data_IF_912274137454
#
_entry.id   IF_912274137454
#
_cell.length_a   1.000
_cell.length_b   1.000
_cell.length_c   1.000
_cell.angle_alpha   90.00
_cell.angle_beta   90.00
_cell.angle_gamma   90.00
#
_symmetry.space_group_name_H-M   'P 1'
#
loop_
_entity.id
_entity.type
_entity.pdbx_description
1 polymer ?
#
# COMPACT_ATOMS: atom_id res chain seq x y z
N UNK A 1 6.77 1.12 -15.30
CA UNK A 1 7.12 1.48 -14.16
C UNK A 1 8.15 0.69 -13.61
N UNK A 2 8.96 1.17 -12.69
CA UNK A 2 10.19 0.91 -11.93
C UNK A 2 10.39 0.60 -11.00
N UNK A 3 11.38 -0.51 -10.30
CA UNK A 3 11.48 -0.91 -9.00
C UNK A 3 13.03 -0.31 -8.11
N UNK A 4 12.67 0.72 -7.85
CA UNK A 4 14.00 1.28 -6.92
C UNK A 4 14.66 0.36 -5.69
N UNK A 5 16.00 -0.19 -5.86
CA UNK A 5 16.53 -1.38 -4.98
C UNK A 5 17.86 0.00 -4.42
N UNK A 6 18.02 1.59 -4.19
CA UNK A 6 18.99 2.05 -3.98
C UNK A 6 19.18 2.20 -2.82
N UNK A 7 20.47 2.90 -1.77
CA UNK A 7 20.54 3.26 -0.64
C UNK A 7 19.72 4.57 -1.07
N UNK A 8 18.35 5.07 0.39
CA UNK A 8 17.75 5.69 0.86
C UNK A 8 18.30 7.39 0.22
N UNK A 9 19.33 7.21 0.36
CA UNK A 9 20.38 8.74 0.38
C UNK A 9 20.45 9.08 -1.40
N UNK A 10 20.81 8.29 -2.37
CA UNK A 10 21.16 7.96 -3.52
C UNK A 10 19.38 7.96 -4.48
N UNK A 11 18.55 7.49 -3.69
CA UNK A 11 16.86 7.01 -3.81
C UNK A 11 16.15 8.66 -4.88
N UNK A 12 16.32 9.69 -4.10
CA UNK A 12 15.95 11.10 -4.61
C UNK A 12 16.50 10.91 -6.18
N UNK A 13 17.66 11.09 -6.01
CA UNK A 13 18.42 11.23 -7.68
C UNK A 13 18.08 10.02 -8.55
N UNK A 14 17.88 8.80 -8.49
CA UNK A 14 17.30 7.93 -9.22
C UNK A 14 16.12 8.01 -9.39
N UNK A 15 14.89 8.80 -8.59
CA UNK A 15 13.52 9.21 -8.60
C UNK A 15 13.51 10.18 -9.56
N UNK A 16 14.48 10.91 -9.78
CA UNK A 16 14.66 12.28 -10.74
C UNK A 16 14.74 12.06 -12.01
N UNK A 17 15.40 11.28 -11.90
CA UNK A 17 16.37 10.53 -13.42
C UNK A 17 15.17 9.78 -14.14
N UNK A 18 14.65 9.12 -13.12
CA UNK A 18 13.27 8.13 -14.05
C UNK A 18 12.14 9.25 -14.25
N UNK A 19 11.69 9.79 -13.09
CA UNK A 19 10.85 10.89 -13.97
C UNK A 19 11.11 11.93 -15.47
N UNK A 20 12.64 12.45 -15.44
CA UNK A 20 12.84 12.39 -16.67
C UNK A 20 12.97 11.58 -18.06
N UNK A 21 12.80 10.37 -17.66
CA UNK A 21 12.86 9.75 -18.89
C UNK A 21 11.54 8.88 -19.06
N UNK A 22 10.38 10.05 -18.23
CA UNK A 22 8.94 9.27 -18.36
C UNK A 22 8.30 8.62 -18.02
N UNK A 23 9.24 8.10 -16.75
CA UNK A 23 8.22 6.87 -16.29
C UNK A 23 7.45 6.67 -15.78
N UNK A 24 6.13 6.27 -15.92
CA UNK A 24 4.92 6.14 -15.15
C UNK A 24 4.53 5.51 -13.55
N UNK A 25 5.61 5.59 -12.91
CA UNK A 25 5.48 5.47 -11.75
C UNK A 25 6.72 4.51 -10.81
N UNK A 26 6.96 4.51 -10.02
CA UNK A 26 7.91 3.58 -9.11
C UNK A 26 7.42 3.24 -7.25
N UNK A 27 8.38 2.16 -7.45
CA UNK A 27 8.28 1.25 -6.43
C UNK A 27 9.20 1.74 -5.68
N UNK A 28 9.52 2.28 -4.32
CA UNK A 28 10.79 2.20 -3.54
C UNK A 28 11.11 1.74 -2.30
N UNK A 29 12.01 0.87 -2.77
CA UNK A 29 11.78 -0.61 -1.27
C UNK A 29 12.98 -0.25 -0.31
N UNK A 30 13.86 1.20 -0.18
CA UNK A 30 14.63 1.79 0.69
C UNK A 30 13.79 2.02 1.74
N UNK A 31 14.00 1.51 2.92
CA UNK A 31 13.89 2.30 3.87
C UNK A 31 14.79 3.28 4.74
N UNK A 32 14.02 4.32 5.66
CA UNK A 32 14.95 5.23 6.44
C UNK A 32 14.78 6.72 6.03
N UNK A 33 13.19 6.70 6.03
CA UNK A 33 12.72 8.32 5.38
C UNK A 33 11.98 8.34 6.76
N UNK A 34 10.49 9.05 6.30
CA UNK A 34 9.90 9.34 8.10
C UNK A 34 9.90 8.60 9.10
N UNK A 35 9.94 7.39 8.81
CA UNK A 35 9.96 5.96 9.40
C UNK A 35 10.56 6.32 10.95
N UNK A 36 11.75 6.42 10.26
CA UNK A 36 13.09 6.80 11.12
C UNK A 36 13.37 8.42 11.37
N UNK A 37 12.51 9.01 11.05
CA UNK A 37 12.19 10.62 11.78
C UNK A 37 13.22 11.39 10.70
N UNK A 38 13.27 10.56 9.28
CA UNK A 38 14.08 11.91 8.10
C UNK A 38 13.03 12.31 7.10
N UNK A 39 12.24 13.11 7.76
CA UNK A 39 11.36 13.76 7.10
C UNK A 39 12.04 14.57 5.73
N UNK A 40 12.70 15.28 5.74
CA UNK A 40 13.85 16.56 4.67
C UNK A 40 13.57 15.26 3.69
N UNK A 41 14.56 14.19 4.09
CA UNK A 41 14.78 13.24 2.72
C UNK A 41 13.48 12.42 2.11
N UNK A 42 12.36 12.21 3.23
CA UNK A 42 11.11 12.03 2.19
C UNK A 42 10.36 13.27 1.29
N UNK A 43 10.37 14.32 1.78
CA UNK A 43 10.93 15.62 1.33
C UNK A 43 11.10 15.49 -0.37
N UNK A 44 12.41 15.33 -0.49
CA UNK A 44 12.94 15.33 -1.62
C UNK A 44 13.21 14.27 -2.53
N UNK A 45 12.80 12.86 -1.76
CA UNK A 45 12.07 11.90 -2.62
C UNK A 45 10.67 12.24 -3.60
N UNK A 46 9.85 13.35 -3.00
CA UNK A 46 8.27 13.72 -3.38
C UNK A 46 8.80 14.69 -4.20
N UNK A 47 9.68 15.90 -3.95
CA UNK A 47 9.91 16.76 -4.90
C UNK A 47 10.78 16.21 -5.87
N UNK A 48 11.49 15.22 -5.90
CA UNK A 48 12.62 14.92 -7.43
C UNK A 48 11.46 13.41 -8.27
N UNK A 49 9.99 13.18 -7.50
CA UNK A 49 8.99 12.61 -8.38
C UNK A 49 7.95 13.40 -9.12
N UNK A 50 8.13 14.67 -8.72
CA UNK A 50 7.28 16.09 -9.46
C UNK A 50 5.89 15.39 -9.78
N UNK A 51 5.18 14.25 -9.45
CA UNK A 51 4.00 14.13 -9.69
C UNK A 51 3.93 12.82 -10.12
N UNK A 52 5.09 11.63 -10.52
CA UNK A 52 5.40 10.58 -10.93
C UNK A 52 4.98 10.04 -9.90
N UNK A 53 3.06 9.16 -10.05
CA UNK A 53 3.17 8.20 -8.87
C UNK A 53 4.40 7.51 -8.23
N UNK A 54 4.47 7.06 -6.32
CA UNK A 54 5.43 6.67 -5.98
C UNK A 54 4.78 5.77 -4.93
N UNK A 55 5.00 4.39 -5.08
CA UNK A 55 4.72 3.17 -4.18
C UNK A 55 6.02 3.10 -3.11
N UNK A 56 5.33 3.17 -1.88
CA UNK A 56 6.90 3.59 -0.53
C UNK A 56 6.79 4.96 -0.20
N UNK A 57 7.91 4.87 0.40
CA UNK A 57 8.89 4.04 0.10
C UNK A 57 8.85 3.25 1.78
N UNK A 58 10.08 2.38 1.35
CA UNK A 58 9.79 0.82 2.43
C UNK A 58 8.74 0.35 2.65
N UNK A 59 8.85 -0.21 1.50
CA UNK A 59 7.63 -1.04 0.42
C UNK A 59 8.23 -2.33 0.20
N UNK A 60 7.94 -3.46 -0.39
CA UNK A 60 8.26 -4.83 -0.69
C UNK A 60 7.41 -4.32 -2.66
N UNK A 61 6.40 -3.25 -2.95
CA UNK A 61 6.22 -3.53 -4.21
C UNK A 61 5.04 -4.23 -4.07
N UNK A 62 4.04 -4.73 -5.35
CA UNK A 62 3.37 -5.43 -5.63
C UNK A 62 2.75 -6.21 -6.29
N UNK A 63 2.48 -7.21 -6.59
CA UNK A 63 2.12 -8.21 -7.80
C UNK A 63 0.64 -8.28 -8.03
N UNK A 64 0.42 -8.14 -9.58
CA UNK A 64 -0.58 -8.11 -10.10
C UNK A 64 -0.77 -9.36 -10.93
N UNK A 65 -1.35 -10.55 -10.67
CA UNK A 65 -1.50 -12.21 -10.98
C UNK A 65 -2.50 -11.82 -12.18
N UNK A 66 -3.26 -10.79 -12.36
CA UNK A 66 -4.34 -10.48 -13.07
C UNK A 66 -3.77 -9.92 -14.69
N UNK A 67 -2.57 -9.07 -14.69
CA UNK A 67 -1.81 -8.70 -15.41
C UNK A 67 -0.13 -9.24 -15.78
N UNK A 68 0.02 -10.40 -15.06
CA UNK A 68 1.16 -11.00 -15.00
C UNK A 68 2.52 -10.29 -15.22
N UNK A 69 1.77 -9.35 -13.80
CA UNK A 69 3.33 -8.14 -13.68
C UNK A 69 3.75 -8.27 -12.09
N UNK A 70 5.16 -8.21 -11.53
CA UNK A 70 5.30 -7.71 -10.29
C UNK A 70 6.72 -6.94 -10.91
N UNK A 71 6.27 -5.95 -9.45
CA UNK A 71 7.74 -5.39 -8.84
C UNK A 71 7.83 -5.65 -7.62
N UNK A 72 8.44 -6.97 -7.22
CA UNK A 72 8.82 -7.70 -6.17
C UNK A 72 10.25 -7.87 -6.25
N UNK A 73 10.81 -7.76 -4.78
CA UNK A 73 12.01 -8.33 -4.63
C UNK A 73 12.56 -9.56 -4.59
N UNK A 74 11.52 -10.05 -3.99
CA UNK A 74 11.39 -11.68 -3.79
C UNK A 74 10.87 -12.42 -4.16
N UNK A 75 10.82 -13.59 -4.35
CA UNK A 75 10.19 -15.07 -4.69
C UNK A 75 8.49 -15.14 -4.27
N UNK A 76 7.71 -15.05 -5.36
CA UNK A 76 6.69 -15.18 -4.58
C UNK A 76 5.46 -16.66 -5.38
N UNK A 77 4.72 -16.91 -4.64
CA UNK A 77 3.89 -18.32 -4.81
C UNK A 77 2.50 -17.75 -5.72
N UNK A 78 2.58 -16.44 -6.28
CA UNK A 78 1.13 -15.75 -6.39
C UNK A 78 1.47 -16.86 -8.26
N UNK A 79 0.13 -17.63 -8.82
CA UNK A 79 0.19 -17.98 -10.35
C UNK A 79 -0.96 -17.20 -10.61
N UNK A 80 -1.00 -16.67 -12.31
CA UNK A 80 -1.74 -15.99 -13.41
C UNK A 80 -3.28 -16.54 -12.94
N UNK A 81 -3.69 -15.39 -12.96
CA UNK A 81 -5.17 -15.53 -12.33
C UNK A 81 -6.02 -14.27 -13.67
N UNK A 82 -7.31 -14.77 -14.27
CA UNK A 82 -7.67 -13.76 -14.37
C UNK A 82 -8.51 -13.03 -13.97
N UNK A 83 -8.70 -13.56 -12.44
CA UNK A 83 -10.22 -12.66 -11.59
C UNK A 83 -9.49 -12.79 -10.16
N UNK A 84 -9.98 -12.02 -9.75
CA UNK A 84 -9.64 -12.80 -8.02
C UNK A 84 -9.94 -11.42 -6.82
N UNK A 85 -9.19 -11.24 -5.75
CA UNK A 85 -9.26 -10.72 -4.84
C UNK A 85 -7.75 -10.14 -4.35
N UNK A 86 -8.02 -8.55 -3.82
CA UNK A 86 -6.79 -7.88 -4.05
C UNK A 86 -6.31 -7.97 -2.35
N UNK A 87 -5.12 -7.89 -2.13
CA UNK A 87 -5.27 -7.68 -0.75
C UNK A 87 -4.25 -6.36 -0.97
N UNK A 88 -4.37 -5.48 0.36
CA UNK A 88 -3.28 -4.20 -0.05
C UNK A 88 -2.89 -4.10 1.91
N UNK A 89 -1.85 -4.05 1.97
CA UNK A 89 -0.84 -4.23 3.09
C UNK A 89 -0.24 -2.77 3.70
N UNK A 90 0.13 -2.84 4.59
CA UNK A 90 0.68 -1.64 5.14
C UNK A 90 2.35 -2.37 5.31
N UNK A 91 1.85 -3.66 5.75
CA UNK A 91 3.50 -4.25 6.15
C UNK A 91 3.93 -5.04 4.72
N UNK A 92 5.52 -4.78 4.60
CA UNK A 92 6.08 -5.68 3.92
C UNK A 92 5.89 -7.19 4.00
N UNK A 93 6.67 -6.99 5.17
CA UNK A 93 6.30 -9.24 5.98
C UNK A 93 5.34 -9.60 5.34
N UNK A 94 4.07 -8.65 5.96
CA UNK A 94 2.59 -9.42 5.89
C UNK A 94 2.44 -9.60 4.44
N UNK A 95 2.80 -8.72 3.44
CA UNK A 95 2.41 -8.79 2.17
C UNK A 95 3.33 -10.37 1.81
N UNK A 96 4.64 -10.78 2.24
CA UNK A 96 5.55 -11.76 1.42
C UNK A 96 5.11 -12.71 2.12
N UNK A 97 4.70 -12.84 3.71
CA UNK A 97 3.89 -14.07 3.87
C UNK A 97 2.69 -14.63 3.37
N UNK A 98 2.03 -13.51 2.54
CA UNK A 98 0.96 -13.64 2.31
C UNK A 98 0.36 -14.23 0.50
N UNK A 99 1.82 -14.03 0.42
CA UNK A 99 2.06 -14.36 -1.11
C UNK A 99 2.68 -16.11 -1.09
N UNK A 100 2.73 -16.42 -0.19
CA UNK A 100 3.27 -17.99 0.41
C UNK A 100 2.52 -18.65 0.58
N UNK A 101 1.29 -18.31 0.88
CA UNK A 101 0.11 -19.47 1.26
C UNK A 101 -0.70 -20.00 0.38
N UNK A 102 -0.47 -21.40 0.91
CA UNK A 102 -1.12 -22.53 -0.20
C UNK A 102 -2.71 -22.81 0.57
N UNK A 103 -3.59 -21.83 0.51
CA UNK A 103 -5.01 -22.04 1.11
C UNK A 103 -6.11 -21.62 0.01
N UNK A 104 -5.47 -21.69 -1.70
CA UNK A 104 -6.81 -21.92 -2.20
C UNK A 104 -7.14 -20.25 -2.29
N UNK A 105 -6.67 -19.66 -2.12
CA UNK A 105 -7.06 -17.77 -1.97
C UNK A 105 -7.06 -17.20 -3.11
N UNK A 106 -7.83 -16.92 -4.28
CA UNK A 106 -7.50 -16.54 -5.21
C UNK A 106 -6.80 -14.97 -5.46
N UNK A 107 -5.69 -14.82 -4.84
CA UNK A 107 -5.32 -14.02 -4.62
C UNK A 107 -4.90 -13.04 -6.57
N UNK A 108 -5.66 -12.18 -7.25
CA UNK A 108 -5.66 -11.56 -7.91
C UNK A 108 -4.01 -10.39 -7.76
N UNK A 109 -4.37 -9.80 -6.48
CA UNK A 109 -3.34 -8.29 -6.89
C UNK A 109 -2.98 -8.53 -4.98
N UNK A 110 -1.60 -8.14 -4.81
CA UNK A 110 -1.04 -7.93 -3.81
C UNK A 110 -0.56 -6.42 -3.66
N UNK A 111 -0.28 -5.07 -3.14
CA UNK A 111 -0.04 -4.14 -3.06
C UNK A 111 0.45 -4.20 -1.66
N UNK A 112 1.81 -3.97 -1.34
CA UNK A 112 2.76 -3.34 0.18
C UNK A 112 2.76 -1.86 0.12
N UNK A 113 2.27 -0.99 0.83
CA UNK A 113 2.31 0.60 0.79
C UNK A 113 3.38 1.13 1.69
N UNK A 114 4.05 0.85 2.42
CA UNK A 114 5.27 0.70 3.62
C UNK A 114 4.81 2.30 4.21
N UNK A 115 5.57 3.44 3.83
CA UNK A 115 5.11 4.90 4.10
C UNK A 115 4.07 5.44 3.85
N UNK A 116 3.66 5.02 2.66
CA UNK A 116 2.43 5.89 1.95
C UNK A 116 3.14 7.43 1.92
N UNK A 117 3.93 7.43 1.13
CA UNK A 117 4.47 8.72 1.39
C UNK A 117 3.20 9.81 0.03
N UNK A 118 3.23 9.23 -0.97
CA UNK A 118 2.62 9.18 -2.24
C UNK A 118 1.11 8.64 -2.38
N UNK A 119 1.63 7.30 -3.30
CA UNK A 119 0.35 6.39 -3.07
C UNK A 119 0.22 5.79 -1.85
N UNK A 120 -1.90 6.02 -1.20
CA UNK A 120 -2.05 5.93 -0.21
C UNK A 120 -3.29 4.81 0.25
N UNK A 121 -3.74 4.21 1.00
CA UNK A 121 -4.39 3.33 0.66
C UNK A 121 -5.58 3.21 0.68
N UNK A 122 -6.06 4.68 0.35
CA UNK A 122 -7.02 5.48 -0.24
C UNK A 122 -7.54 5.24 -1.90
N UNK A 123 -6.42 5.70 -2.15
CA UNK A 123 -6.18 5.33 -3.98
C UNK A 123 -5.90 4.51 -3.79
N UNK A 124 -4.72 3.58 -3.53
CA UNK A 124 -5.17 1.96 -3.63
C UNK A 124 -6.67 1.24 -3.81
N UNK A 125 -7.30 1.21 -2.41
CA UNK A 125 -8.88 0.48 -2.55
C UNK A 125 -9.58 1.13 -3.20
N UNK A 126 -9.49 3.15 -4.04
CA UNK A 126 -10.09 3.49 -4.99
C UNK A 126 -9.51 2.89 -6.40
N UNK A 127 -8.66 2.39 -6.83
CA UNK A 127 -8.54 1.58 -7.91
C UNK A 127 -8.79 0.34 -8.07
N UNK A 128 -8.97 -0.16 -7.10
CA UNK A 128 -8.91 -2.15 -6.92
C UNK A 128 -10.03 -2.20 -7.28
N UNK A 129 -11.22 -1.08 -6.44
CA UNK A 129 -12.32 -1.15 -6.27
C UNK A 129 -13.27 -0.82 -8.25
N UNK A 130 -12.37 -0.47 -8.85
CA UNK A 130 -12.53 0.17 -10.08
C UNK A 130 -12.10 -0.70 -11.14
N UNK A 131 -11.52 -1.72 -10.93
CA UNK A 131 -10.91 -3.03 -11.62
C UNK A 131 -11.80 -4.21 -11.94
N UNK A 132 -12.45 -4.65 -12.56
CA UNK A 132 -13.36 -5.43 -12.88
C UNK A 132 -12.88 -6.72 -12.52
N UNK A 133 -11.48 -7.01 -12.72
CA UNK A 133 -11.05 -8.18 -12.51
C UNK A 133 -10.91 -8.28 -10.63
N UNK A 134 -10.61 -7.30 -10.22
CA UNK A 134 -10.93 -7.82 -8.69
C UNK A 134 -12.32 -7.69 -8.20
N UNK A 135 -12.35 -8.95 -7.17
CA UNK A 135 -14.10 -9.42 -6.76
C UNK A 135 -13.99 -8.87 -5.23
N UNK A 136 -13.23 -8.80 -4.78
CA UNK A 136 -13.10 -8.53 -3.17
C UNK A 136 -11.66 -7.28 -2.94
N UNK A 137 -11.84 -6.84 -2.02
CA UNK A 137 -10.64 -6.12 -1.49
C UNK A 137 -9.99 -6.45 0.43
N UNK A 138 -9.37 -7.31 0.53
CA UNK A 138 -8.53 -7.44 1.63
C UNK A 138 -7.00 -6.14 2.42
N UNK A 139 -7.82 -5.23 3.32
CA UNK A 139 -7.15 -4.72 4.36
C UNK A 139 -6.17 -4.78 5.26
N UNK A 140 -4.89 -5.30 5.14
CA UNK A 140 -4.46 -4.85 6.55
C UNK A 140 -3.97 -3.57 7.11
N UNK A 141 -4.55 -2.95 8.15
CA UNK A 141 -3.93 -1.49 8.81
C UNK A 141 -3.81 -1.32 9.21
N UNK A 142 -2.60 -0.58 9.77
CA UNK A 142 -1.37 0.13 10.98
C UNK A 142 -2.07 1.51 10.97
N UNK A 143 -2.08 2.70 9.72
CA UNK A 143 -2.81 3.66 10.33
C UNK A 143 -3.84 4.29 9.19
N UNK A 144 -4.91 5.28 8.94
CA UNK A 144 -5.48 5.62 8.31
C UNK A 144 -4.64 7.51 8.26
N UNK A 145 -4.11 7.59 6.90
CA UNK A 145 -3.78 9.10 6.54
C UNK A 145 -4.74 9.95 6.64
N UNK A 146 -5.49 10.02 5.83
CA UNK A 146 -6.85 10.87 5.28
C UNK A 146 -8.28 9.52 5.68
N UNK A 147 -8.58 9.87 6.38
CA UNK A 147 -10.02 9.29 6.49
C UNK A 147 -11.15 9.69 5.52
N UNK A 148 -11.17 10.65 5.40
CA UNK A 148 -12.19 11.57 4.40
C UNK A 148 -12.24 10.61 3.31
N UNK A 149 -10.54 11.04 2.76
CA UNK A 149 -10.66 10.15 1.34
C UNK A 149 -10.79 8.71 1.47
N UNK A 150 -10.46 7.59 2.62
CA UNK A 150 -10.45 6.53 2.76
C UNK A 150 -12.07 5.81 2.74
N UNK A 151 -12.59 7.00 3.34
CA UNK A 151 -14.43 7.04 3.71
C UNK A 151 -15.02 6.89 1.52
N UNK A 152 -14.28 7.87 0.80
CA UNK A 152 -14.70 7.92 -0.22
C UNK A 152 -14.63 6.69 -0.62
N UNK A 153 -13.31 6.78 -1.08
CA UNK A 153 -12.52 4.77 -1.60
C UNK A 153 -13.67 3.63 -1.34
N UNK A 154 -14.03 3.66 0.19
CA UNK A 154 -14.76 2.72 0.43
C UNK A 154 -16.43 3.06 -0.30
N UNK A 155 -16.75 3.99 -0.16
CA UNK A 155 -18.05 4.49 -0.92
C UNK A 155 -17.93 3.62 -2.44
N UNK A 156 -17.07 3.87 -2.98
CA UNK A 156 -17.16 3.66 -4.21
C UNK A 156 -16.94 2.14 -4.36
N UNK A 157 -16.15 1.40 -3.76
CA UNK A 157 -15.98 -0.15 -3.26
C UNK A 157 -17.47 -0.85 -2.98
N UNK A 158 -18.28 -0.16 -2.50
CA UNK A 158 -19.35 -0.03 -2.18
C UNK A 158 -20.50 -0.24 -3.51
N UNK A 159 -20.41 0.95 -4.29
CA UNK A 159 -21.05 0.81 -5.35
C UNK A 159 -20.56 -0.06 -6.57
N UNK A 160 -19.53 -0.44 -6.28
CA UNK A 160 -18.85 -1.39 -7.39
C UNK A 160 -19.24 -2.75 -6.81
N UNK A 161 -19.97 -3.19 -5.47
CA UNK A 161 -20.46 -4.64 -5.22
C UNK A 161 -18.87 -5.07 -4.83
N UNK A 162 -18.17 -4.77 -4.32
CA UNK A 162 -16.73 -5.17 -3.92
C UNK A 162 -16.89 -5.53 -2.08
N UNK A 163 -16.75 -6.12 -1.40
CA UNK A 163 -16.65 -6.23 -0.44
C UNK A 163 -14.97 -6.06 0.57
N UNK A 164 -15.32 -5.36 1.23
CA UNK A 164 -14.03 -4.88 1.77
C UNK A 164 -13.80 -5.42 3.01
N UNK A 165 -12.83 -6.75 3.46
CA UNK A 165 -12.58 -7.10 4.84
C UNK A 165 -11.38 -6.62 5.51
N UNK A 166 -10.83 -5.68 6.47
CA UNK A 166 -10.21 -5.49 7.17
C UNK A 166 -9.58 -5.67 8.40
N UNK A 167 -8.29 -5.89 8.53
CA UNK A 167 -7.63 -6.35 10.12
C UNK A 167 -6.78 -5.03 10.54
N UNK A 168 -7.48 -4.29 11.02
CA UNK A 168 -6.73 -3.04 12.11
C UNK A 168 -6.05 -3.36 12.93
N UNK A 169 -4.85 -3.37 12.89
CA UNK A 169 -3.82 -3.65 13.83
C UNK A 169 -3.04 -2.45 14.75
N UNK A 170 -2.42 -2.50 15.91
CA UNK A 170 -2.11 -1.32 16.20
C UNK A 170 -3.33 -0.59 17.36
N UNK A 171 -4.17 -1.69 17.76
CA UNK A 171 -5.39 -1.48 18.59
C UNK A 171 -4.71 -0.98 19.75
N UNK A 172 -3.97 -1.80 20.84
CA UNK A 172 -3.34 -1.74 22.48
C UNK A 172 -2.73 -0.05 22.18
N UNK A 173 -2.78 0.25 23.50
CA UNK A 173 -1.87 1.17 23.65
C UNK A 173 -0.16 1.16 23.42
N UNK A 174 0.09 -0.18 23.40
CA UNK A 174 1.75 -1.07 22.88
C UNK A 174 1.57 -0.92 21.70
N UNK A 175 0.16 -1.43 20.94
CA UNK A 175 0.30 -1.80 19.54
C UNK A 175 0.82 -0.38 18.56
N UNK A 176 0.05 0.42 19.46
CA UNK A 176 0.00 1.96 18.67
C UNK A 176 1.15 2.92 18.66
N UNK A 177 2.30 2.57 20.16
CA UNK A 177 3.29 2.72 20.13
C UNK A 177 4.26 2.24 18.72
N UNK A 178 3.91 0.92 18.65
CA UNK A 178 4.56 0.30 17.50
C UNK A 178 4.54 0.44 16.55
N UNK A 179 2.88 0.87 16.14
CA UNK A 179 2.42 1.44 14.91
C UNK A 179 2.87 2.87 14.47
N UNK A 180 3.09 3.42 15.42
CA UNK A 180 3.89 5.12 15.37
C UNK A 180 5.47 4.82 14.41
N UNK A 181 5.75 4.11 15.76
CA UNK A 181 7.48 3.97 14.83
C UNK A 181 7.83 3.44 13.63
N UNK A 182 6.66 2.47 13.02
CA UNK A 182 7.00 1.79 11.51
C UNK A 182 6.29 2.94 10.48
N UNK A 183 5.21 3.37 11.07
CA UNK A 183 4.75 4.40 9.83
C UNK A 183 4.48 5.90 9.85
N UNK A 184 4.80 6.20 11.14
CA UNK A 184 4.54 8.18 11.61
C UNK A 184 3.37 8.25 11.16
N UNK A 185 2.43 7.49 10.93
CA UNK A 185 0.95 7.79 11.12
C UNK A 185 0.40 8.20 12.50
N UNK A 186 -0.83 8.56 12.80
CA UNK A 186 -1.51 8.52 14.36
C UNK A 186 -2.23 7.57 14.07
N UNK A 187 -1.73 6.48 14.99
CA UNK A 187 -3.13 5.20 15.39
C UNK A 187 -4.30 6.20 15.59
N UNK A 188 -5.40 6.36 15.08
CA UNK A 188 -6.20 6.89 14.94
C UNK A 188 -7.33 6.18 16.38
N UNK A 189 -8.14 7.32 16.94
CA UNK A 189 -9.14 6.63 17.55
C UNK A 189 -9.82 5.41 17.40
N UNK A 190 -9.56 4.01 17.79
CA UNK A 190 -10.19 2.53 17.20
C UNK A 190 -11.82 2.82 17.27
N UNK A 191 -12.22 3.75 17.95
CA UNK A 191 -14.00 4.05 17.91
C UNK A 191 -14.03 4.84 16.70
N UNK A 192 -13.40 5.69 15.86
CA UNK A 192 -13.72 6.36 14.98
C UNK A 192 -13.45 5.66 13.66
N UNK A 193 -12.66 4.21 13.50
CA UNK A 193 -12.36 3.43 12.85
C UNK A 193 -13.17 2.52 12.75
N UNK A 194 -13.97 1.88 14.35
CA UNK A 194 -15.09 0.85 13.92
C UNK A 194 -16.76 1.76 13.31
N UNK A 195 -16.29 2.87 13.53
CA UNK A 195 -18.04 3.79 13.15
C UNK A 195 -17.77 3.85 12.11
N UNK A 196 -16.22 3.67 11.46
CA UNK A 196 -16.53 4.04 9.56
C UNK A 196 -16.61 2.97 9.17
N UNK A 197 -15.71 1.48 9.78
CA UNK A 197 -16.00 0.50 8.98
C UNK A 197 -17.41 -0.07 9.34
N UNK A 198 -18.43 0.32 10.21
CA UNK A 198 -19.42 -0.34 10.53
C UNK A 198 -20.65 0.80 9.18
N UNK A 199 -20.01 1.82 9.14
CA UNK A 199 -20.86 2.84 8.16
C UNK A 199 -20.82 2.12 6.75
N UNK A 200 -19.63 1.61 6.44
CA UNK A 200 -19.08 1.57 4.83
C UNK A 200 -19.71 -0.63 5.37
N UNK A 201 -19.59 -0.86 6.06
CA UNK A 201 -19.59 -2.50 5.89
C UNK A 201 -18.35 -3.18 5.76
N UNK A 202 -17.77 -2.36 6.92
CA UNK A 202 -16.07 -3.21 6.17
C UNK A 202 -16.04 -3.87 7.72
#
# INVERSE_FOLDING_TARGET
AAFIALPRTATPGGVGELHALGCGGAVIYAAGFAESGDHSLQQALLAAAAGMPLLGPNCYGFINAASRVALWPDEHGLLPLDRGVAIVTQSGNIGCNLTMLQRGLPLAALLTLGNQADVDLAEAVEALALDPRITAIGLHIEGLRDVAAFAKAAGVAREQRKPIVALKTGRSPQGARITMSHTASLAGADRLCDALFERYGI
#
